data_IF_147483463467
#
_entry.id   IF_147483463467
#
_cell.length_a   1.000
_cell.length_b   1.000
_cell.length_c   1.000
_cell.angle_alpha   90.00
_cell.angle_beta   90.00
_cell.angle_gamma   90.00
#
_symmetry.space_group_name_H-M   'P 1'
#
loop_
_entity.id
_entity.type
_entity.pdbx_description
1 polymer ?
#
# COMPACT_ATOMS: atom_id res chain seq x y z
N UNK A 1 -22.11 5.46 -30.92
CA UNK A 1 -21.24 4.52 -29.57
C UNK A 1 -21.59 5.26 -28.64
N UNK A 2 -22.10 5.05 -27.67
CA UNK A 2 -22.27 6.10 -26.27
C UNK A 2 -21.14 5.84 -25.52
N UNK A 3 -20.02 6.42 -24.94
CA UNK A 3 -19.02 6.18 -24.27
C UNK A 3 -19.66 6.50 -23.04
N UNK A 4 -20.11 5.46 -22.27
CA UNK A 4 -20.73 6.16 -20.68
C UNK A 4 -19.56 6.56 -20.09
N UNK A 5 -19.54 7.69 -19.60
CA UNK A 5 -18.58 8.32 -19.13
C UNK A 5 -17.82 7.46 -17.87
N UNK A 6 -17.04 7.05 -17.86
CA UNK A 6 -16.31 6.03 -16.14
C UNK A 6 -16.03 7.26 -15.73
N UNK A 7 -16.95 7.21 -14.37
CA UNK A 7 -16.96 7.55 -13.14
C UNK A 7 -15.35 7.76 -12.55
N UNK A 8 -14.39 8.55 -12.80
CA UNK A 8 -13.01 8.05 -11.91
C UNK A 8 -13.12 8.05 -10.56
N UNK A 9 -13.65 7.88 -10.25
CA UNK A 9 -13.45 7.87 -8.75
C UNK A 9 -14.49 6.12 -8.48
N UNK A 10 -15.71 5.88 -9.12
CA UNK A 10 -16.10 4.77 -9.18
C UNK A 10 -14.80 3.54 -9.81
N UNK A 11 -14.17 4.12 -10.85
CA UNK A 11 -13.06 3.43 -11.29
C UNK A 11 -12.03 3.11 -10.22
N UNK A 12 -11.64 4.22 -9.42
CA UNK A 12 -10.68 3.91 -8.33
C UNK A 12 -11.27 3.15 -7.07
N UNK A 13 -12.05 3.71 -6.75
CA UNK A 13 -12.56 2.70 -5.61
C UNK A 13 -12.68 0.73 -6.02
N UNK A 14 -12.91 0.67 -6.90
CA UNK A 14 -13.26 -0.79 -7.41
C UNK A 14 -12.15 -1.34 -7.67
N UNK A 15 -10.99 -0.71 -8.58
CA UNK A 15 -9.13 -0.54 -8.77
C UNK A 15 -8.76 -1.05 -6.92
N UNK A 16 -9.33 -0.16 -6.07
CA UNK A 16 -8.56 -0.15 -4.78
C UNK A 16 -9.32 -1.45 -4.16
N UNK A 17 -10.87 -1.73 -4.26
CA UNK A 17 -10.98 -3.43 -3.50
C UNK A 17 -10.90 -3.95 -4.15
N UNK A 18 -10.28 -4.00 -5.59
CA UNK A 18 -10.14 -5.53 -6.37
C UNK A 18 -8.53 -5.70 -5.81
N UNK A 19 -7.87 -5.28 -5.12
CA UNK A 19 -6.36 -5.72 -4.64
C UNK A 19 -6.91 -6.07 -3.61
N UNK A 20 -7.52 -5.93 -2.06
CA UNK A 20 -7.63 -6.71 -1.27
C UNK A 20 -8.80 -7.85 -1.11
N UNK A 21 -9.94 -7.84 -2.51
CA UNK A 21 -10.51 -9.08 -2.87
C UNK A 21 -9.61 -10.02 -3.44
N UNK A 22 -8.58 -9.84 -3.61
CA UNK A 22 -7.48 -10.38 -4.30
C UNK A 22 -6.60 -11.20 -3.29
N UNK A 23 -6.23 -10.33 -2.17
CA UNK A 23 -5.44 -11.06 -1.23
C UNK A 23 -6.81 -12.01 -0.61
N UNK A 24 -7.64 -11.64 -0.03
CA UNK A 24 -8.68 -12.34 0.08
C UNK A 24 -8.67 -13.61 -0.09
N UNK A 25 -9.22 -14.03 -1.66
CA UNK A 25 -8.99 -15.02 -2.41
C UNK A 25 -7.69 -15.82 -2.06
N UNK A 26 -6.71 -15.42 -2.41
CA UNK A 26 -5.76 -15.97 -2.11
C UNK A 26 -5.23 -16.47 -0.54
N UNK A 27 -5.51 -16.21 0.62
CA UNK A 27 -5.76 -16.53 1.58
C UNK A 27 -6.70 -17.84 1.94
N UNK A 28 -7.67 -17.52 1.07
CA UNK A 28 -8.83 -18.77 1.15
C UNK A 28 -8.30 -20.08 0.32
N UNK A 29 -6.86 -19.82 -0.16
CA UNK A 29 -6.76 -20.78 -0.77
C UNK A 29 -5.68 -21.46 -0.37
N UNK A 30 -4.91 -20.94 0.85
CA UNK A 30 -3.68 -20.47 1.15
C UNK A 30 -3.60 -20.59 2.90
N UNK A 31 -3.95 -21.71 3.42
CA UNK A 31 -3.70 -21.84 4.81
C UNK A 31 -2.92 -21.06 5.96
N UNK A 32 -2.02 -21.01 5.72
CA UNK A 32 -0.76 -20.15 6.22
C UNK A 32 -0.82 -18.63 5.80
N UNK A 33 -1.57 -17.63 4.77
CA UNK A 33 -2.07 -16.46 4.48
C UNK A 33 -3.19 -16.34 5.23
N UNK A 34 -3.39 -14.56 5.53
CA UNK A 34 -4.61 -14.50 6.39
C UNK A 34 -4.20 -12.86 5.83
N UNK A 35 -5.55 -12.18 5.54
CA UNK A 35 -5.58 -10.57 5.45
C UNK A 35 -6.10 -10.20 7.08
N UNK A 36 -5.30 -9.90 7.39
CA UNK A 36 -6.23 -9.91 9.27
C UNK A 36 -6.95 -8.16 8.78
N UNK A 37 -6.17 -7.56 8.84
CA UNK A 37 -7.04 -6.57 8.58
C UNK A 37 -7.36 -5.86 7.05
N UNK A 38 -8.04 -5.30 6.69
CA UNK A 38 -8.60 -4.14 6.16
C UNK A 38 -9.48 -3.22 5.90
N UNK A 39 -8.87 -1.80 6.02
CA UNK A 39 -9.37 -0.07 6.23
C UNK A 39 -9.12 -0.21 4.75
N UNK A 40 -10.67 0.42 4.35
CA UNK A 40 -10.80 1.80 3.11
C UNK A 40 -10.16 2.85 3.42
N UNK A 41 -10.10 3.78 2.33
CA UNK A 41 -9.74 5.32 2.32
C UNK A 41 -10.36 5.62 3.67
N UNK A 42 -11.72 6.13 4.13
CA UNK A 42 -12.35 6.88 4.60
C UNK A 42 -11.60 6.39 6.45
N UNK A 43 -11.13 4.93 6.60
CA UNK A 43 -11.16 4.56 7.83
C UNK A 43 -9.88 4.48 7.77
N UNK A 44 -8.64 4.29 7.09
CA UNK A 44 -7.59 4.98 7.41
C UNK A 44 -6.97 6.12 7.39
N UNK A 45 -7.81 7.14 6.87
CA UNK A 45 -7.73 8.40 6.76
C UNK A 45 -8.19 8.62 8.47
N UNK A 46 -9.17 8.16 8.79
CA UNK A 46 -9.61 8.61 10.17
C UNK A 46 -8.54 7.85 11.24
N UNK A 47 -7.84 6.78 10.86
CA UNK A 47 -7.41 6.28 12.20
C UNK A 47 -5.33 7.18 11.64
N UNK A 48 -5.05 7.16 10.55
CA UNK A 48 -3.90 8.01 10.68
C UNK A 48 -4.41 8.99 9.98
N UNK A 49 -4.65 10.02 10.54
CA UNK A 49 -4.96 11.24 10.31
C UNK A 49 -3.68 12.40 9.66
N UNK A 50 -2.51 11.82 9.52
CA UNK A 50 -1.69 12.69 8.70
C UNK A 50 -1.97 11.72 6.91
N UNK A 51 -1.89 11.09 7.20
CA UNK A 51 -2.10 10.38 5.50
C UNK A 51 -3.70 10.31 4.96
N UNK A 52 -3.34 9.82 4.06
CA UNK A 52 -4.58 9.85 2.74
C UNK A 52 -4.36 8.52 2.06
N UNK A 53 -3.84 7.70 2.57
CA UNK A 53 -3.82 5.57 1.54
C UNK A 53 -5.23 5.23 0.92
N UNK A 54 -5.72 5.02 -0.04
CA UNK A 54 -6.58 4.17 -0.88
C UNK A 54 -6.75 3.12 0.07
N UNK A 55 -6.23 2.91 0.69
CA UNK A 55 -6.29 1.54 1.89
C UNK A 55 -5.50 0.75 2.25
N UNK A 56 -5.50 0.37 3.81
CA UNK A 56 -4.64 -0.34 4.40
C UNK A 56 -5.31 -1.63 5.18
N UNK A 57 -3.80 -2.44 5.29
CA UNK A 57 -3.52 -3.72 5.64
C UNK A 57 -2.88 -4.54 6.59
N UNK A 58 -3.32 -5.16 7.00
CA UNK A 58 -2.17 -6.23 7.84
C UNK A 58 -2.42 -7.66 7.41
N UNK A 59 -1.47 -7.47 6.40
CA UNK A 59 -0.93 -9.14 5.63
C UNK A 59 0.17 -10.36 6.13
N UNK A 60 -0.54 -11.51 6.79
CA UNK A 60 0.12 -12.25 7.47
C UNK A 60 0.24 -13.53 6.97
N UNK A 61 1.48 -13.96 6.64
CA UNK A 61 2.00 -15.45 5.51
C UNK A 61 3.25 -15.85 6.80
N UNK A 62 2.44 -17.39 7.73
CA UNK A 62 3.07 -18.06 8.09
C UNK A 62 3.22 -17.42 9.65
N UNK A 63 4.40 -16.87 10.00
CA UNK A 63 4.95 -15.72 11.49
C UNK A 63 5.02 -14.80 11.09
N UNK A 64 4.94 -14.25 9.82
CA UNK A 64 5.48 -12.71 9.50
C UNK A 64 3.70 -12.07 9.27
N UNK A 65 3.92 -10.85 9.99
CA UNK A 65 3.08 -9.77 9.80
C UNK A 65 3.61 -8.47 8.81
N UNK A 66 2.98 -8.37 7.63
CA UNK A 66 3.44 -7.05 7.47
C UNK A 66 2.18 -6.05 7.27
N UNK A 67 2.58 -4.74 7.89
CA UNK A 67 1.52 -4.31 7.48
C UNK A 67 1.78 -3.33 5.92
N UNK A 68 0.36 -2.74 5.54
CA UNK A 68 0.67 -1.94 4.27
C UNK A 68 -0.18 -0.73 4.00
N UNK A 69 0.56 0.31 3.74
CA UNK A 69 -0.59 1.28 2.84
C UNK A 69 -0.86 1.20 1.48
N UNK A 70 -1.65 1.27 0.74
CA UNK A 70 -2.28 0.81 -0.94
C UNK A 70 -2.57 2.57 -1.33
N UNK A 71 -1.95 2.74 -2.64
CA UNK A 71 -1.90 3.91 -3.47
C UNK A 71 -2.41 2.90 -4.83
N UNK A 72 -3.48 3.51 -5.27
CA UNK A 72 -3.85 2.86 -6.24
C UNK A 72 -4.27 3.76 -7.72
N UNK A 73 -3.43 3.20 -8.44
CA UNK A 73 -3.12 4.08 -9.95
C UNK A 73 -4.00 4.13 -10.89
N UNK A 74 -4.90 4.63 -11.06
CA UNK A 74 -5.83 4.26 -11.83
C UNK A 74 -5.91 5.31 -13.63
N UNK A 75 -4.27 6.07 -13.52
CA UNK A 75 -3.59 6.79 -14.82
C UNK A 75 -4.01 7.78 -15.16
N UNK A 76 -5.43 8.15 -14.10
CA UNK A 76 -5.98 9.55 -14.96
C UNK A 76 -5.46 10.93 -14.20
N UNK A 77 -4.09 10.65 -13.81
CA UNK A 77 -3.64 11.74 -13.05
C UNK A 77 -2.36 12.15 -12.95
N UNK A 78 -1.77 12.73 -12.80
CA UNK A 78 0.08 13.36 -13.23
C UNK A 78 0.67 13.11 -11.84
N UNK A 79 1.72 11.92 -11.77
CA UNK A 79 2.25 11.48 -10.83
C UNK A 79 3.41 12.26 -9.94
N UNK A 80 3.79 13.02 -10.66
CA UNK A 80 4.99 13.38 -9.99
C UNK A 80 4.63 14.19 -8.81
N UNK A 81 3.91 15.34 -9.06
CA UNK A 81 3.96 16.51 -7.42
C UNK A 81 3.36 15.50 -6.59
N UNK A 82 2.27 14.67 -7.08
CA UNK A 82 1.83 14.45 -6.19
C UNK A 82 2.15 12.62 -4.77
N UNK A 83 3.35 11.99 -5.79
CA UNK A 83 3.98 10.93 -5.18
C UNK A 83 4.98 11.55 -4.17
N UNK A 84 5.96 12.66 -4.39
CA UNK A 84 6.16 13.04 -3.54
C UNK A 84 5.53 13.83 -2.41
N UNK A 85 5.24 14.77 -2.36
CA UNK A 85 3.50 15.45 -1.58
C UNK A 85 3.39 13.98 -0.47
N UNK A 86 2.74 12.98 -1.14
CA UNK A 86 2.40 11.44 -0.16
C UNK A 86 3.43 11.07 0.44
N UNK A 87 4.89 10.63 -0.03
CA UNK A 87 5.97 10.10 0.63
C UNK A 87 6.34 11.53 1.70
N UNK A 88 6.02 12.24 1.79
CA UNK A 88 6.43 13.43 2.83
C UNK A 88 5.57 13.47 4.21
N UNK A 89 4.54 12.87 3.61
CA UNK A 89 3.60 13.12 4.92
C UNK A 89 3.30 11.49 5.61
N UNK A 90 3.47 10.22 4.79
CA UNK A 90 4.15 9.01 5.34
C UNK A 90 5.60 9.39 6.20
N UNK A 91 6.19 9.70 5.66
CA UNK A 91 7.87 10.18 6.37
C UNK A 91 7.33 10.95 7.75
N UNK A 92 6.68 11.87 8.01
CA UNK A 92 5.98 12.14 8.91
C UNK A 92 5.20 11.30 10.34
N UNK A 93 4.33 10.40 9.41
CA UNK A 93 3.75 9.55 10.26
C UNK A 93 4.75 8.61 11.04
N UNK A 94 5.99 8.21 10.27
CA UNK A 94 7.16 7.74 10.76
C UNK A 94 7.87 8.09 12.11
N UNK A 95 7.79 9.47 11.86
CA UNK A 95 8.73 10.43 12.92
C UNK A 95 7.93 10.85 14.25
N UNK A 96 6.56 10.55 13.68
CA UNK A 96 6.32 10.60 15.42
C UNK A 96 5.44 9.54 16.02
N UNK A 97 6.22 8.09 15.78
CA UNK A 97 6.30 6.95 16.00
C UNK A 97 5.42 5.94 15.81
N UNK A 98 4.58 6.58 14.84
CA UNK A 98 3.67 5.64 13.78
C UNK A 98 4.38 4.47 13.05
N UNK A 99 3.68 3.69 12.49
CA UNK A 99 4.09 2.57 11.40
C UNK A 99 5.26 2.68 10.06
N UNK A 100 6.02 1.71 10.40
CA UNK A 100 7.03 2.27 8.96
C UNK A 100 6.62 1.09 7.55
N UNK A 101 5.58 1.06 7.64
CA UNK A 101 4.97 0.51 6.54
C UNK A 101 5.28 0.68 4.97
N UNK A 102 5.39 -0.64 3.83
CA UNK A 102 5.79 -0.37 2.85
C UNK A 102 4.38 0.16 2.12
N UNK A 103 4.72 1.37 1.30
CA UNK A 103 3.39 2.21 0.29
C UNK A 103 3.63 1.12 -0.85
N UNK A 104 2.66 0.88 -0.91
CA UNK A 104 2.18 -0.21 -2.09
C UNK A 104 1.64 1.08 -3.49
N UNK A 105 2.55 1.30 -4.58
CA UNK A 105 2.16 1.91 -5.54
C UNK A 105 1.51 0.72 -6.82
N UNK A 106 -0.17 0.47 -6.63
CA UNK A 106 -0.80 -0.54 -7.63
C UNK A 106 -1.17 0.25 -8.83
N UNK A 107 -0.20 0.00 -10.02
CA UNK A 107 -0.17 0.84 -11.20
C UNK A 107 -0.91 0.00 -11.99
N UNK A 108 -1.40 0.89 -13.05
CA UNK A 108 -1.97 0.74 -14.38
C UNK A 108 -1.46 0.17 -15.41
N UNK A 109 -0.37 0.54 -15.64
CA UNK A 109 0.64 0.37 -16.50
C UNK A 109 1.90 -0.25 -16.20
N UNK A 110 3.04 -1.01 -16.89
CA UNK A 110 4.47 -1.16 -16.51
C UNK A 110 5.20 0.94 -16.72
N UNK A 111 4.61 1.14 -18.37
CA UNK A 111 5.29 2.87 -18.35
C UNK A 111 5.27 3.45 -17.40
N UNK A 112 4.40 3.23 -16.52
CA UNK A 112 3.99 4.12 -15.21
C UNK A 112 4.49 3.64 -13.73
N UNK A 113 4.94 2.40 -13.96
CA UNK A 113 5.67 1.73 -12.96
C UNK A 113 7.40 2.02 -13.61
N UNK A 114 7.94 2.14 -14.53
CA UNK A 114 8.94 2.57 -15.16
C UNK A 114 9.28 4.23 -14.79
N UNK A 115 8.18 4.95 -14.94
CA UNK A 115 8.03 6.73 -14.56
C UNK A 115 8.30 7.13 -13.16
N UNK A 116 7.38 6.19 -12.24
CA UNK A 116 7.30 6.32 -10.77
C UNK A 116 9.23 5.72 -10.45
N UNK A 117 9.73 5.08 -10.48
CA UNK A 117 10.75 4.06 -10.33
C UNK A 117 11.92 5.22 -11.21
N UNK A 118 11.73 5.76 -12.07
CA UNK A 118 12.99 6.98 -12.33
C UNK A 118 12.64 8.59 -11.53
N UNK A 119 11.40 8.78 -11.37
CA UNK A 119 11.03 9.95 -10.80
C UNK A 119 11.81 9.51 -9.19
N UNK A 120 11.66 8.45 -8.53
CA UNK A 120 12.03 8.15 -7.24
C UNK A 120 13.65 7.80 -7.04
N UNK A 121 14.29 7.40 -8.27
CA UNK A 121 15.67 7.40 -8.34
C UNK A 121 16.58 8.15 -7.75
N UNK A 122 17.46 7.82 -6.72
CA UNK A 122 17.95 8.91 -5.95
C UNK A 122 17.63 9.69 -5.22
N UNK A 123 16.00 9.48 -4.71
CA UNK A 123 15.59 9.96 -3.44
C UNK A 123 15.63 9.29 -1.86
N UNK A 124 16.09 9.50 -1.30
CA UNK A 124 16.87 8.80 0.05
C UNK A 124 15.34 9.19 0.79
N UNK A 125 14.59 8.16 1.01
CA UNK A 125 13.45 8.23 2.06
C UNK A 125 13.59 7.01 3.03
N UNK A 126 13.19 7.51 3.89
CA UNK A 126 12.91 6.26 4.54
C UNK A 126 11.44 5.64 4.81
N UNK A 127 10.52 6.03 4.34
CA UNK A 127 9.35 5.06 3.82
C UNK A 127 9.81 4.16 2.70
N UNK A 128 9.60 2.79 3.56
CA UNK A 128 9.58 2.33 1.84
C UNK A 128 8.22 1.82 1.33
N UNK A 129 8.81 1.85 -0.29
CA UNK A 129 7.82 1.64 -1.15
C UNK A 129 8.23 0.73 -2.22
N UNK A 130 7.08 0.03 -2.57
CA UNK A 130 7.26 -0.71 -4.15
C UNK A 130 5.87 -0.88 -4.92
N UNK A 131 6.34 -1.44 -5.97
CA UNK A 131 5.37 -1.51 -7.17
C UNK A 131 4.61 -2.66 -7.85
N UNK A 132 3.64 -2.57 -8.17
CA UNK A 132 3.06 -3.73 -9.53
C UNK A 132 2.26 -2.93 -10.02
N UNK A 133 1.93 -3.55 -10.70
CA UNK A 133 1.07 -3.74 -12.13
C UNK A 133 -0.64 -4.32 -11.94
N UNK A 134 -1.56 -3.95 -11.81
CA UNK A 134 -3.11 -4.49 -12.13
C UNK A 134 -3.12 -5.57 -12.15
N UNK A 135 -2.27 -6.13 -13.65
CA UNK A 135 -2.45 -7.62 -14.10
C UNK A 135 -1.76 -8.59 -13.88
N UNK A 136 -1.26 -7.97 -12.42
CA UNK A 136 -0.01 -8.99 -11.39
C UNK A 136 -1.27 -9.32 -10.37
N UNK A 137 -0.45 -10.69 -9.82
CA UNK A 137 -1.37 -10.99 -7.78
C UNK A 137 -0.88 -10.36 -7.40
N UNK A 138 -1.62 -9.08 -6.01
CA UNK A 138 -0.42 -9.25 -5.19
C UNK A 138 0.09 -9.90 -3.96
N UNK A 139 -0.72 -11.36 -4.17
CA UNK A 139 0.07 -12.11 -3.07
C UNK A 139 1.37 -13.14 -3.56
N UNK A 140 1.16 -12.66 -5.02
CA UNK A 140 2.70 -13.11 -5.13
C UNK A 140 3.84 -12.50 -5.18
N UNK A 141 5.05 -12.66 -5.77
CA UNK A 141 6.51 -12.14 -6.16
C UNK A 141 6.23 -11.17 -6.96
N UNK A 142 5.44 -10.32 -7.27
CA UNK A 142 5.37 -9.32 -8.22
C UNK A 142 5.94 -7.63 -7.44
N UNK A 143 6.10 -7.64 -6.70
CA UNK A 143 6.43 -6.78 -5.84
C UNK A 143 7.80 -6.30 -6.11
N UNK A 144 8.03 -4.40 -7.14
CA UNK A 144 9.51 -4.17 -7.14
C UNK A 144 9.73 -3.08 -6.11
N UNK A 145 10.41 -3.34 -5.25
CA UNK A 145 11.00 -1.90 -4.26
C UNK A 145 11.58 -1.29 -5.03
N UNK A 146 11.36 0.13 -4.77
CA UNK A 146 11.97 1.03 -4.86
C UNK A 146 13.71 1.11 -5.01
N UNK A 147 14.64 1.35 -5.69
CA UNK A 147 16.10 1.05 -6.08
C UNK A 147 16.47 -0.34 -5.98
N UNK A 148 15.66 -1.64 -5.74
CA UNK A 148 15.66 -3.22 -6.21
C UNK A 148 15.38 -3.65 -7.75
N UNK A 149 16.42 -4.40 -7.89
CA UNK A 149 16.05 -4.72 -9.36
C UNK A 149 15.41 -6.27 -9.82
N UNK A 150 14.87 -6.56 -8.25
CA UNK A 150 14.24 -8.05 -7.78
C UNK A 150 13.05 -8.17 -7.67
N UNK A 151 11.95 -8.78 -7.82
CA UNK A 151 10.36 -8.41 -7.68
C UNK A 151 10.01 -9.79 -6.08
N UNK A 152 9.53 -8.91 -5.17
CA UNK A 152 9.50 -10.31 -3.91
C UNK A 152 7.98 -9.75 -3.43
N UNK A 153 7.78 -10.78 -2.33
CA UNK A 153 6.38 -11.14 -1.75
C UNK A 153 6.11 -10.17 -1.48
N UNK A 154 4.63 -10.18 -0.84
CA UNK A 154 4.29 -8.68 -0.01
C UNK A 154 4.57 -9.36 1.37
N UNK A 155 5.00 -10.28 1.74
CA UNK A 155 5.66 -10.90 3.30
C UNK A 155 7.01 -10.36 3.62
N UNK A 156 7.46 -10.41 2.18
CA UNK A 156 9.10 -10.27 2.24
C UNK A 156 9.30 -8.55 2.03
N UNK A 157 8.06 -7.85 2.32
CA UNK A 157 8.77 -6.51 2.49
C UNK A 157 9.35 -5.81 3.82
N UNK A 158 9.82 -4.65 4.32
CA UNK A 158 10.07 -4.23 5.32
C UNK A 158 8.71 -3.62 6.00
N UNK A 159 9.02 -4.25 7.23
CA UNK A 159 7.82 -3.73 8.00
C UNK A 159 8.06 -3.30 9.15
N UNK A 160 7.70 -2.45 9.63
CA UNK A 160 7.88 -2.23 10.77
C UNK A 160 6.40 -1.39 12.13
N UNK A 161 6.14 -2.38 12.86
CA UNK A 161 4.34 -1.85 13.07
C UNK A 161 4.49 -0.63 14.21
N UNK A 162 5.50 0.24 14.44
CA UNK A 162 5.78 1.47 14.91
C UNK A 162 5.85 1.25 16.55
N UNK A 163 5.74 2.40 17.18
CA UNK A 163 5.88 2.10 18.94
C UNK A 163 4.29 2.11 19.17
N UNK A 164 3.94 2.06 20.55
CA UNK A 164 2.91 1.93 21.13
C UNK A 164 2.25 3.09 21.76
N UNK A 165 2.29 4.30 20.59
CA UNK A 165 1.85 5.85 21.40
C UNK A 165 0.17 5.59 20.90
N UNK A 166 -0.01 7.01 21.56
CA UNK A 166 -1.67 6.88 21.30
C UNK A 166 -2.30 7.39 20.05
N UNK A 167 -1.64 7.87 18.91
CA UNK A 167 -1.73 7.98 17.58
C UNK A 167 -1.26 6.73 16.96
N UNK A 168 -0.93 5.99 17.65
CA UNK A 168 -0.68 4.50 16.55
C UNK A 168 -1.75 3.62 16.68
N UNK A 169 -3.09 3.27 15.60
CA UNK A 169 -4.27 2.76 16.27
C UNK A 169 -4.02 0.69 15.72
N UNK A 170 -2.11 0.45 15.43
CA UNK A 170 -2.32 -0.77 15.79
C UNK A 170 -2.15 -1.60 17.41
N UNK A 171 -2.04 -0.10 18.17
CA UNK A 171 -1.96 -0.86 19.76
C UNK A 171 -3.56 -0.28 20.56
N UNK A 172 -3.74 -1.07 21.12
CA UNK A 172 -5.15 -0.76 22.16
C UNK A 172 -4.21 -1.04 23.41
N UNK A 173 -3.90 -0.26 24.70
CA UNK A 173 -3.54 -0.36 25.93
C UNK A 173 -1.94 -0.72 25.92
N UNK A 174 -1.11 -1.16 24.42
CA UNK A 174 0.31 -1.09 24.20
C UNK A 174 0.50 -2.41 23.93
N UNK A 175 -0.91 -2.96 23.38
CA UNK A 175 -1.31 -4.39 23.32
C UNK A 175 -0.85 -4.39 21.56
N UNK A 176 -0.50 -5.21 20.61
CA UNK A 176 -1.36 -4.85 19.05
C UNK A 176 -1.93 -5.69 18.97
N UNK A 177 -3.18 -4.92 18.61
CA UNK A 177 -3.88 -5.50 17.67
C UNK A 177 -3.98 -5.64 16.23
N UNK A 178 -4.11 -7.13 15.98
CA UNK A 178 -4.39 -7.18 14.14
C UNK A 178 -5.47 -6.83 13.21
#
# INVERSE_FOLDING_TARGET
MQRLSANPHLTHLLTTNEFFVRLTAHARQHPEARLDRWWSEAMTTKQFRTITADGHGLWSVAHATVGLFLEADTGTEPLRSRVVTKLDRYAKLIRRGGPRYPVLFWLRSEQREEHLHQLLRGQHTDVPAATATHGTDPAHAVWLPIGATGRVRLADLPSDHGQPVADNPNYDEGVFVP
#
